data_IF_595598753727
#
_entry.id   IF_595598753727
#
_cell.length_a   1.000
_cell.length_b   1.000
_cell.length_c   1.000
_cell.angle_alpha   90.00
_cell.angle_beta   90.00
_cell.angle_gamma   90.00
#
_symmetry.space_group_name_H-M   'P 1'
#
loop_
_entity.id
_entity.type
_entity.pdbx_description
1 polymer ?
#
# COMPACT_ATOMS: atom_id res chain seq x y z
N UNK A 1 -21.78 -6.82 -7.30
CA UNK A 1 -20.40 -7.25 -6.78
C UNK A 1 -20.26 -7.37 -5.41
N UNK A 2 -19.50 -7.77 -4.63
CA UNK A 2 -18.28 -7.25 -3.80
C UNK A 2 -17.40 -6.29 -3.78
N UNK A 3 -17.37 -5.31 -3.27
CA UNK A 3 -16.12 -4.19 -3.31
C UNK A 3 -14.53 -5.27 -2.92
N UNK A 4 -13.58 -4.83 -3.42
CA UNK A 4 -11.98 -5.23 -3.76
C UNK A 4 -11.74 -5.28 -2.06
N UNK A 5 -12.22 -4.26 -1.62
CA UNK A 5 -11.91 -3.53 -0.01
C UNK A 5 -12.61 -4.62 0.74
N UNK A 6 -13.77 -5.04 0.93
CA UNK A 6 -14.10 -6.36 2.03
C UNK A 6 -13.82 -7.74 1.18
N UNK A 7 -12.60 -8.28 0.30
CA UNK A 7 -11.89 -9.16 0.17
C UNK A 7 -10.39 -9.28 0.67
N UNK A 8 -9.83 -8.24 -0.43
CA UNK A 8 -7.87 -7.61 -0.06
C UNK A 8 -7.67 -6.49 0.67
N UNK A 9 -8.87 -5.76 1.37
CA UNK A 9 -8.46 -4.79 2.36
C UNK A 9 -8.59 -3.63 1.92
N UNK A 10 -8.00 -3.61 0.37
CA UNK A 10 -7.72 -1.93 -0.51
C UNK A 10 -8.68 -1.73 -1.56
N UNK A 11 -9.35 -1.10 -2.02
CA UNK A 11 -9.34 -1.37 -3.64
C UNK A 11 -9.42 0.04 -4.13
N UNK A 12 -9.31 0.79 -5.64
CA UNK A 12 -9.40 1.58 -5.98
C UNK A 12 -9.41 2.54 -5.89
N UNK A 13 -8.72 3.93 -5.38
CA UNK A 13 -9.02 5.23 -4.93
C UNK A 13 -9.19 6.20 -6.04
N UNK A 14 -7.81 6.43 -6.75
CA UNK A 14 -7.50 7.53 -8.04
C UNK A 14 -6.01 6.74 -8.57
N UNK A 15 -6.10 7.64 -9.76
CA UNK A 15 -4.88 7.47 -10.62
C UNK A 15 -4.26 8.30 -10.85
N UNK A 16 -2.71 8.86 -11.52
CA UNK A 16 -2.20 9.49 -12.10
C UNK A 16 -0.71 9.33 -12.63
N UNK A 17 -0.36 10.13 -13.83
CA UNK A 17 0.44 9.43 -14.98
C UNK A 17 2.05 10.29 -15.10
N UNK A 18 1.91 11.34 -14.03
CA UNK A 18 3.04 11.68 -14.17
C UNK A 18 4.52 12.02 -13.15
N UNK A 19 3.79 11.51 -11.69
CA UNK A 19 4.73 11.21 -10.93
C UNK A 19 4.01 10.22 -9.52
N UNK A 20 5.07 9.28 -9.26
CA UNK A 20 5.13 8.14 -8.47
C UNK A 20 5.42 9.00 -6.95
N UNK A 21 4.99 8.46 -6.13
CA UNK A 21 5.53 8.91 -4.50
C UNK A 21 5.35 8.04 -3.54
N UNK A 22 6.28 7.94 -2.84
CA UNK A 22 6.62 7.25 -1.48
C UNK A 22 5.68 6.82 -0.38
N UNK A 23 6.07 5.89 0.28
CA UNK A 23 5.18 5.48 1.53
C UNK A 23 5.65 5.47 2.63
N UNK A 24 5.16 6.06 3.53
CA UNK A 24 5.50 6.59 5.26
C UNK A 24 4.64 5.68 6.08
N UNK A 25 5.64 4.75 6.38
CA UNK A 25 5.05 3.13 7.82
C UNK A 25 3.93 4.10 8.51
N UNK A 26 3.43 3.41 9.10
CA UNK A 26 2.00 3.80 10.35
C UNK A 26 2.66 3.40 11.79
N UNK A 27 2.28 3.51 12.35
CA UNK A 27 2.15 3.21 14.12
C UNK A 27 2.33 1.89 14.24
N UNK A 28 0.99 0.94 13.51
CA UNK A 28 0.87 -0.30 13.57
C UNK A 28 1.95 -1.20 13.04
N UNK A 29 2.67 -0.65 11.87
CA UNK A 29 3.91 -1.25 11.34
C UNK A 29 5.16 -1.72 12.38
N UNK A 30 5.44 -0.82 13.41
CA UNK A 30 6.22 -0.84 14.36
C UNK A 30 5.43 -1.98 16.00
N UNK A 31 4.34 -2.18 15.42
CA UNK A 31 4.04 -3.13 16.66
C UNK A 31 5.02 -4.42 16.98
N UNK A 32 5.23 -4.81 17.73
CA UNK A 32 6.07 -6.59 18.34
C UNK A 32 5.66 -7.63 16.86
N UNK A 33 4.10 -7.33 17.11
CA UNK A 33 3.55 -8.62 16.20
C UNK A 33 3.88 -8.63 14.81
N UNK A 34 4.19 -7.45 14.08
CA UNK A 34 4.21 -7.18 12.87
C UNK A 34 5.63 -6.82 12.49
N UNK A 35 6.41 -6.39 13.25
CA UNK A 35 7.75 -5.93 13.65
C UNK A 35 8.64 -6.95 12.89
N UNK A 36 8.23 -8.22 12.64
CA UNK A 36 9.13 -9.29 11.21
C UNK A 36 9.07 -8.65 10.00
N UNK A 37 7.70 -8.10 9.67
CA UNK A 37 7.63 -7.62 8.37
C UNK A 37 8.71 -6.67 8.12
N UNK A 38 8.96 -6.04 8.87
CA UNK A 38 10.57 -4.72 8.52
C UNK A 38 11.35 -5.52 9.01
N UNK A 39 12.09 -6.39 9.20
CA UNK A 39 13.15 -6.99 9.79
C UNK A 39 14.55 -6.22 8.62
N UNK A 40 15.40 -5.80 9.18
CA UNK A 40 16.67 -5.44 8.42
C UNK A 40 15.83 -3.74 7.48
N UNK A 41 14.90 -3.26 8.07
CA UNK A 41 14.12 -1.84 7.42
C UNK A 41 14.33 -0.71 8.87
N UNK A 42 15.09 0.04 8.56
CA UNK A 42 14.96 1.13 9.45
C UNK A 42 14.45 1.99 8.89
N UNK A 43 13.92 2.43 7.86
CA UNK A 43 13.67 3.61 7.14
C UNK A 43 12.12 3.41 7.08
N UNK A 44 11.83 5.22 8.08
CA UNK A 44 10.49 5.55 7.86
C UNK A 44 9.94 5.22 6.84
N UNK A 45 10.39 6.03 5.82
CA UNK A 45 9.96 6.59 4.20
C UNK A 45 10.74 5.16 3.69
N UNK A 46 9.77 4.81 2.64
CA UNK A 46 10.04 3.64 1.76
C UNK A 46 9.32 3.67 0.41
N UNK A 47 10.44 2.88 -0.26
CA UNK A 47 10.06 3.09 -1.96
C UNK A 47 10.32 4.89 -2.28
N UNK A 48 10.61 5.84 -1.76
CA UNK A 48 10.87 7.02 -2.66
C UNK A 48 12.03 6.74 -4.17
N UNK A 49 11.99 5.80 -4.47
CA UNK A 49 12.70 5.19 -6.01
C UNK A 49 11.36 4.05 -6.44
N UNK A 50 12.08 4.58 -8.14
CA UNK A 50 11.55 3.20 -8.67
C UNK A 50 11.73 3.94 -10.49
N UNK A 51 11.33 2.30 -11.11
CA UNK A 51 11.36 2.63 -12.41
C UNK A 51 10.58 3.33 -12.85
N UNK A 52 9.37 3.34 -12.32
CA UNK A 52 8.06 4.00 -12.79
C UNK A 52 7.81 4.90 -11.95
N UNK A 53 7.75 6.09 -12.78
CA UNK A 53 7.87 7.87 -12.12
C UNK A 53 7.95 8.01 -10.90
N UNK A 54 9.55 7.22 -10.59
CA UNK A 54 10.27 7.83 -9.72
C UNK A 54 9.83 7.10 -7.98
N UNK A 55 8.85 6.68 -8.08
CA UNK A 55 8.35 6.21 -6.54
C UNK A 55 7.51 4.67 -6.67
N UNK A 56 7.05 4.28 -5.17
CA UNK A 56 6.75 2.71 -5.23
C UNK A 56 5.22 3.05 -4.99
N UNK A 57 4.77 4.14 -5.21
CA UNK A 57 2.99 4.78 -4.48
C UNK A 57 2.65 5.63 -5.84
N UNK A 58 2.19 4.48 -6.70
CA UNK A 58 1.44 5.62 -8.22
C UNK A 58 0.85 5.07 -9.43
N UNK A 59 0.80 5.75 -10.58
CA UNK A 59 -0.07 5.27 -11.36
C UNK A 59 -1.38 4.76 -11.31
N UNK A 60 -2.02 3.77 -10.45
CA UNK A 60 -3.17 3.71 -10.01
C UNK A 60 -2.99 3.19 -8.84
N UNK A 61 -3.62 3.80 -7.60
CA UNK A 61 -3.34 3.54 -6.34
C UNK A 61 -4.83 3.33 -5.57
N UNK A 62 -4.60 2.23 -4.81
CA UNK A 62 -5.88 1.72 -3.73
C UNK A 62 -5.76 1.72 -2.33
N UNK A 63 -6.40 2.40 -1.53
CA UNK A 63 -6.66 2.05 -0.30
C UNK A 63 -7.91 1.75 0.36
N UNK A 64 -7.80 1.29 2.09
CA UNK A 64 -8.76 1.02 2.39
C UNK A 64 -10.12 2.01 2.30
N UNK A 65 -11.27 1.24 2.73
CA UNK A 65 -12.52 2.22 2.84
C UNK A 65 -13.82 1.03 3.47
N UNK A 66 -13.50 1.63 5.38
CA UNK A 66 -14.48 0.88 5.98
C UNK A 66 -16.20 0.57 5.10
N UNK A 67 -16.23 1.67 4.41
CA UNK A 67 -17.97 1.93 4.24
C UNK A 67 -18.12 1.01 2.74
N UNK A 68 -16.92 0.50 2.20
CA UNK A 68 -17.14 -0.35 0.78
C UNK A 68 -16.13 -1.77 1.83
N UNK A 69 -16.23 -1.97 2.99
CA UNK A 69 -15.86 -3.59 3.42
C UNK A 69 -14.88 -3.67 4.23
N UNK A 70 -13.87 -3.00 3.71
CA UNK A 70 -12.39 -3.18 4.58
C UNK A 70 -12.90 -3.45 6.13
N UNK A 71 -12.03 -4.91 6.24
CA UNK A 71 -12.14 -5.47 7.53
C UNK A 71 -11.61 -4.70 8.61
N UNK A 72 -11.89 -4.37 9.82
CA UNK A 72 -11.48 -3.68 10.86
C UNK A 72 -10.21 -4.32 11.52
N UNK A 73 -10.18 -5.71 11.23
CA UNK A 73 -8.58 -6.24 11.50
C UNK A 73 -7.59 -5.66 10.35
N UNK A 74 -7.47 -4.94 9.20
CA UNK A 74 -6.86 -4.63 8.42
C UNK A 74 -5.67 -3.62 9.31
N UNK A 75 -4.32 -4.91 8.87
CA UNK A 75 -3.37 -3.78 9.21
C UNK A 75 -2.81 -2.79 8.84
N UNK A 76 -3.00 -1.33 8.36
CA UNK A 76 -2.10 -0.59 7.44
C UNK A 76 -0.67 -0.40 8.07
N UNK A 77 0.12 -0.63 7.17
CA UNK A 77 1.59 -1.01 7.41
C UNK A 77 2.35 0.24 6.71
N UNK A 78 1.92 0.75 5.46
CA UNK A 78 2.25 1.88 5.08
C UNK A 78 1.59 2.64 4.60
N UNK A 79 1.47 4.30 4.37
CA UNK A 79 0.38 4.75 3.41
C UNK A 79 1.96 6.30 2.62
N UNK A 80 0.78 6.18 1.40
CA UNK A 80 1.93 7.25 0.53
C UNK A 80 1.41 8.20 0.76
N UNK A 81 1.97 9.39 0.51
CA UNK A 81 2.09 10.67 0.59
C UNK A 81 2.49 11.44 -0.25
N UNK A 82 2.16 13.07 -0.61
CA UNK A 82 2.46 14.07 -1.51
C UNK A 82 2.18 13.67 -2.81
N UNK A 83 1.20 12.56 -3.07
CA UNK A 83 1.01 12.84 -4.96
C UNK A 83 0.50 14.01 -5.46
N UNK A 84 0.40 14.05 -6.58
CA UNK A 84 0.69 15.18 -7.38
C UNK A 84 -0.99 16.03 -7.37
N UNK A 85 -1.06 16.82 -8.27
CA UNK A 85 -2.27 17.79 -8.23
C UNK A 85 -2.79 17.04 -9.80
N UNK A 86 -2.04 16.24 -10.75
CA UNK A 86 -2.61 15.54 -11.48
C UNK A 86 -3.39 14.22 -11.19
N UNK A 87 -3.51 13.55 -9.84
CA UNK A 87 -4.27 12.65 -10.01
C UNK A 87 -5.76 12.97 -9.83
N UNK A 88 -6.38 11.78 -10.59
CA UNK A 88 -8.24 11.97 -10.47
C UNK A 88 -8.58 10.90 -9.80
N UNK A 89 -9.68 11.12 -8.18
CA UNK A 89 -10.55 10.29 -7.90
C UNK A 89 -10.94 9.42 -8.95
N UNK A 90 -10.70 8.09 -8.63
CA UNK A 90 -11.94 7.21 -8.88
C UNK A 90 -13.50 7.08 -8.06
N UNK A 91 -14.48 7.88 -8.34
CA UNK A 91 -16.21 7.55 -8.30
C UNK A 91 -16.93 6.87 -8.97
N UNK A 92 -17.17 5.34 -8.26
CA UNK A 92 -18.18 4.74 -9.02
C UNK A 92 -17.75 4.38 -10.22
N UNK A 93 -16.13 3.74 -10.47
CA UNK A 93 -15.34 3.82 -11.89
C UNK A 93 -15.65 4.59 -13.01
N UNK A 94 -15.30 5.61 -12.28
CA UNK A 94 -15.52 6.79 -13.40
C UNK A 94 -14.44 7.88 -12.41
N UNK A 95 -13.27 8.45 -13.60
CA UNK A 95 -11.97 9.22 -12.91
C UNK A 95 -12.90 10.75 -12.74
N UNK A 96 -12.72 11.45 -11.91
CA UNK A 96 -12.94 12.78 -11.60
C UNK A 96 -12.54 13.54 -11.63
N UNK A 97 -11.91 14.70 -12.41
CA UNK A 97 -10.86 15.57 -12.43
C UNK A 97 -11.13 16.36 -10.92
N UNK A 98 -9.92 16.57 -10.31
CA UNK A 98 -10.16 17.61 -9.24
C UNK A 98 -8.97 18.46 -9.55
N UNK A 99 -9.54 19.87 -9.50
CA UNK A 99 -9.18 21.19 -9.27
C UNK A 99 -8.26 20.95 -7.87
N UNK A 100 -7.11 21.04 -7.69
CA UNK A 100 -6.07 20.47 -7.11
C UNK A 100 -5.62 21.32 -5.34
N UNK A 101 -6.80 21.92 -4.93
CA UNK A 101 -6.63 22.23 -3.82
C UNK A 101 -7.82 21.95 -2.33
N UNK A 102 -8.28 21.36 -2.42
CA UNK A 102 -8.96 20.67 -1.30
C UNK A 102 -8.28 19.68 -0.44
N UNK A 103 -8.07 20.22 0.84
CA UNK A 103 -7.90 19.52 1.87
C UNK A 103 -8.24 18.04 1.68
N UNK A 104 -9.70 18.17 1.91
CA UNK A 104 -10.34 16.59 2.16
C UNK A 104 -9.74 15.69 0.61
N UNK A 105 -9.68 16.53 -0.15
CA UNK A 105 -9.27 15.53 -1.07
C UNK A 105 -7.84 15.00 -1.39
N UNK A 106 -6.81 15.62 -0.69
CA UNK A 106 -5.26 15.60 -0.15
C UNK A 106 -5.68 13.84 0.10
N UNK A 107 -6.28 13.80 1.78
CA UNK A 107 -6.07 12.71 2.46
C UNK A 107 -7.01 11.46 1.57
N UNK A 108 -7.64 11.48 0.51
CA UNK A 108 -8.34 10.66 -0.48
C UNK A 108 -7.44 10.09 -1.05
N UNK A 109 -6.54 11.02 -1.93
CA UNK A 109 -5.17 10.72 -2.61
C UNK A 109 -4.19 10.00 -1.98
N UNK A 110 -4.50 8.76 -1.43
CA UNK A 110 -3.39 7.87 -1.01
C UNK A 110 -3.52 6.17 -1.72
N UNK A 111 -2.38 6.00 -1.53
CA UNK A 111 -2.00 4.38 -1.99
C UNK A 111 -1.34 4.09 -0.09
N UNK A 112 -2.06 2.81 -0.21
CA UNK A 112 -1.79 1.95 1.25
C UNK A 112 -0.98 0.38 1.12
N UNK A 113 -0.41 -0.18 1.98
CA UNK A 113 0.23 -1.34 1.98
C UNK A 113 -0.31 -1.91 3.24
N UNK A 114 -1.44 -2.79 3.08
CA UNK A 114 -1.98 -3.50 4.28
C UNK A 114 -1.72 -5.28 4.44
N UNK A 115 -2.00 -5.56 5.77
CA UNK A 115 -1.87 -6.81 5.90
C UNK A 115 -2.99 -7.63 6.90
N UNK A 116 -3.55 -8.38 6.36
CA UNK A 116 -4.95 -8.19 7.02
C UNK A 116 -4.67 -10.42 7.34
N UNK A 117 -4.81 -10.52 8.44
CA UNK A 117 -4.85 -12.19 9.05
C UNK A 117 -6.66 -12.34 8.50
N UNK A 118 -6.13 -13.65 8.21
CA UNK A 118 -7.69 -14.45 8.08
C UNK A 118 -8.22 -15.20 9.27
N UNK A 119 -9.27 -15.81 9.67
CA UNK A 119 -9.76 -16.45 10.42
C UNK A 119 -9.41 -18.30 10.06
N UNK A 120 -8.73 -18.56 9.57
CA UNK A 120 -7.81 -20.42 9.34
C UNK A 120 -6.69 -19.88 9.17
N UNK A 121 -5.96 -19.01 9.58
CA UNK A 121 -4.70 -19.20 9.76
C UNK A 121 -3.36 -18.48 8.30
N UNK A 122 -4.66 -17.84 7.46
CA UNK A 122 -4.13 -17.46 6.08
C UNK A 122 -3.75 -15.98 6.39
N UNK A 123 -2.78 -15.29 5.62
CA UNK A 123 -2.90 -13.64 5.32
C UNK A 123 -3.13 -13.30 3.78
N UNK A 124 -3.31 -11.98 3.77
CA UNK A 124 -3.17 -11.03 2.38
C UNK A 124 -2.43 -10.20 2.34
N UNK A 125 -1.72 -9.98 1.81
CA UNK A 125 -0.56 -8.66 1.74
C UNK A 125 -0.95 -7.84 0.80
N UNK A 126 -1.45 -6.84 0.89
CA UNK A 126 -1.90 -6.51 -0.44
C UNK A 126 -1.12 -5.03 -0.57
N UNK A 127 -0.68 -4.82 -1.73
CA UNK A 127 0.24 -2.93 -2.10
C UNK A 127 -0.69 -2.23 -3.01
N UNK A 128 -1.40 -1.21 -2.44
CA UNK A 128 -2.17 -0.41 -3.58
C UNK A 128 -1.48 0.69 -4.73
N UNK A 129 -0.76 -0.23 -5.51
CA UNK A 129 -0.22 0.41 -6.09
C UNK A 129 0.82 -0.45 -7.44
N UNK A 130 0.47 0.19 -8.99
CA UNK A 130 1.44 -0.10 -10.15
C UNK A 130 2.69 -0.16 -9.47
N UNK A 131 2.83 1.16 -9.49
CA UNK A 131 4.23 1.34 -9.13
C UNK A 131 5.19 0.97 -8.39
N UNK A 132 4.65 0.22 -7.34
CA UNK A 132 5.09 -0.50 -6.64
C UNK A 132 6.16 -1.83 -7.19
N UNK A 133 5.50 -2.86 -8.31
CA UNK A 133 6.01 -3.71 -8.91
C UNK A 133 7.60 -3.10 -9.67
N UNK A 134 7.44 -1.80 -10.36
CA UNK A 134 8.90 -1.16 -10.78
C UNK A 134 9.84 -1.19 -9.91
N UNK A 135 9.29 -0.66 -8.35
CA UNK A 135 10.52 -0.51 -8.00
C UNK A 135 11.20 -1.91 -7.03
N UNK A 136 10.64 -2.76 -7.12
CA UNK A 136 11.17 -4.62 -6.31
C UNK A 136 12.74 -4.84 -7.26
N UNK A 137 12.91 -4.06 -8.28
CA UNK A 137 14.18 -4.57 -9.20
C UNK A 137 15.48 -3.58 -8.86
N UNK A 138 15.05 -2.09 -8.37
CA UNK A 138 15.80 -1.15 -7.87
C UNK A 138 16.83 -1.25 -7.12
N UNK A 139 18.32 -0.68 -7.46
CA UNK A 139 19.21 -1.12 -7.28
C UNK A 139 19.76 -2.54 -6.78
N UNK A 140 19.43 -3.56 -7.98
CA UNK A 140 19.57 -4.69 -7.55
C UNK A 140 19.13 -5.37 -6.93
N UNK A 141 18.12 -5.27 -6.25
CA UNK A 141 16.92 -5.54 -5.75
C UNK A 141 17.13 -5.37 -4.21
N UNK A 142 18.67 -4.60 -3.92
CA UNK A 142 19.07 -4.31 -2.44
C UNK A 142 18.20 -2.83 -1.81
N UNK A 143 17.45 -3.03 -1.43
CA UNK A 143 16.01 -2.23 -1.25
C UNK A 143 15.23 -2.11 -0.66
N UNK A 144 14.48 -1.43 0.34
CA UNK A 144 13.53 -1.34 1.42
C UNK A 144 12.40 -2.25 1.03
N UNK A 145 12.12 -1.82 -0.35
CA UNK A 145 10.63 -2.39 -1.13
C UNK A 145 10.56 -3.86 -1.21
N UNK A 146 12.09 -4.25 -1.44
CA UNK A 146 12.34 -5.45 -1.76
C UNK A 146 12.27 -6.26 -1.00
N UNK A 147 13.16 -5.35 0.28
CA UNK A 147 13.27 -6.47 1.62
C UNK A 147 11.61 -6.70 2.48
N UNK A 148 10.77 -5.47 2.68
CA UNK A 148 9.68 -5.95 2.63
C UNK A 148 8.75 -6.65 2.00
N UNK A 149 8.82 -6.92 0.63
CA UNK A 149 8.34 -8.14 -0.29
C UNK A 149 8.84 -9.67 0.15
N UNK A 150 10.15 -9.74 0.54
CA UNK A 150 11.11 -11.07 0.88
C UNK A 150 10.41 -11.20 2.06
N UNK A 151 10.05 -9.97 3.21
CA UNK A 151 10.26 -10.84 4.10
C UNK A 151 8.22 -11.39 4.67
N UNK A 152 7.59 -10.38 4.20
CA UNK A 152 5.90 -11.06 4.12
C UNK A 152 6.55 -12.55 3.32
N UNK A 153 7.06 -12.68 2.39
CA UNK A 153 6.83 -14.33 1.19
C UNK A 153 7.65 -15.14 2.51
N UNK A 154 8.55 -14.75 2.69
CA UNK A 154 9.63 -15.70 3.53
C UNK A 154 8.23 -16.55 4.37
N UNK A 155 7.66 -15.40 5.17
CA UNK A 155 6.37 -15.47 6.53
C UNK A 155 5.70 -16.36 5.87
N UNK A 156 5.10 -16.56 4.67
CA UNK A 156 4.06 -16.90 4.05
C UNK A 156 4.28 -18.52 3.61
N UNK A 157 5.46 -18.78 3.45
CA UNK A 157 5.41 -19.69 2.85
C UNK A 157 6.29 -21.07 4.65
N UNK A 158 6.38 -20.20 5.04
CA UNK A 158 6.72 -20.69 6.34
C UNK A 158 5.61 -22.05 7.42
N UNK A 159 5.54 -22.87 7.49
CA UNK A 159 4.76 -23.65 7.93
C UNK A 159 4.12 -23.39 9.34
N UNK A 160 4.64 -22.58 9.85
CA UNK A 160 3.65 -21.99 11.19
C UNK A 160 2.81 -21.14 10.72
N UNK A 161 1.60 -21.84 11.88
CA UNK A 161 0.79 -20.53 11.85
C UNK A 161 0.61 -19.22 11.42
N UNK A 162 0.13 -17.82 10.79
CA UNK A 162 0.52 -17.18 10.55
C UNK A 162 -1.05 -16.34 11.75
N UNK A 163 -0.38 -16.39 13.04
CA UNK A 163 -0.87 -15.89 14.23
C UNK A 163 -0.90 -14.41 14.56
N UNK A 164 -1.55 -13.85 15.29
CA UNK A 164 -1.38 -12.53 15.79
C UNK A 164 -1.31 -12.36 16.59
#
# INVERSE_FOLDING_TARGET
GRAPQSIVGIGFVAQGFDQSSYYRRTADSYADSISWAFSGISDEIIGDFGHLQGGAAGIEIDATDESLGTPQTTIILARSERHSNTYELAGDEVLTPHGATDAILENRIRSEIVLLFTHRGGAIFSVGSIAYAGSLNWNFFDNNISKLTVNILSKFVDSSDLEM
#
